data_IF_618520286815
#
_entry.id   IF_618520286815
#
_cell.length_a   1.000
_cell.length_b   1.000
_cell.length_c   1.000
_cell.angle_alpha   90.00
_cell.angle_beta   90.00
_cell.angle_gamma   90.00
#
_symmetry.space_group_name_H-M   'P 1'
#
loop_
_entity.id
_entity.type
_entity.pdbx_description
1 polymer ?
#
# COMPACT_ATOMS: atom_id res chain seq x y z
N UNK A 1 26.51 -27.47 -29.29
CA UNK A 1 26.91 -26.39 -28.71
C UNK A 1 25.51 -25.87 -27.23
N UNK A 2 25.61 -26.77 -26.12
CA UNK A 2 25.09 -26.24 -25.11
C UNK A 2 25.17 -26.38 -23.76
N UNK A 3 26.64 -26.45 -23.19
CA UNK A 3 27.28 -27.17 -22.02
C UNK A 3 28.11 -26.35 -21.35
N UNK A 4 27.95 -24.69 -21.69
CA UNK A 4 28.87 -23.82 -21.41
C UNK A 4 28.32 -22.45 -20.41
N UNK A 5 27.04 -22.88 -19.83
CA UNK A 5 25.88 -22.40 -18.95
C UNK A 5 26.11 -22.59 -17.90
N UNK A 6 27.07 -23.78 -17.36
CA UNK A 6 27.11 -24.07 -15.52
C UNK A 6 28.30 -23.45 -15.10
N UNK A 7 27.98 -22.17 -14.93
CA UNK A 7 29.30 -21.71 -13.91
C UNK A 7 30.05 -22.05 -12.64
N UNK A 8 30.96 -21.89 -12.83
CA UNK A 8 32.15 -22.93 -11.38
C UNK A 8 31.48 -23.14 -10.66
N UNK A 9 30.21 -21.85 -10.38
CA UNK A 9 29.54 -22.10 -8.64
C UNK A 9 28.37 -22.56 -9.29
N UNK A 10 27.27 -23.63 -8.95
CA UNK A 10 26.33 -24.02 -8.69
C UNK A 10 25.25 -23.44 -8.94
N UNK A 11 24.20 -23.88 -9.44
CA UNK A 11 22.98 -22.55 -9.77
C UNK A 11 22.42 -22.75 -8.32
N UNK A 12 22.29 -20.95 -8.07
CA UNK A 12 21.72 -20.75 -6.70
C UNK A 12 20.60 -20.41 -7.16
N UNK A 13 19.20 -21.39 -6.91
CA UNK A 13 18.17 -20.85 -7.21
C UNK A 13 17.85 -19.94 -5.88
N UNK A 14 16.99 -18.88 -6.48
CA UNK A 14 16.32 -18.06 -5.63
C UNK A 14 15.44 -18.33 -4.70
N UNK A 15 14.99 -17.64 -3.54
CA UNK A 15 14.03 -18.12 -2.36
C UNK A 15 12.64 -17.80 -2.79
N UNK A 16 12.00 -18.63 -2.91
CA UNK A 16 10.52 -18.79 -3.10
C UNK A 16 9.92 -17.65 -3.07
N UNK A 17 9.25 -17.32 -3.92
CA UNK A 17 8.32 -15.66 -3.57
C UNK A 17 9.31 -14.52 -4.81
N UNK A 18 10.78 -14.49 -4.51
CA UNK A 18 11.49 -13.91 -5.36
C UNK A 18 11.59 -13.93 -7.04
N UNK A 19 10.95 -15.35 -7.70
CA UNK A 19 11.20 -15.43 -9.05
C UNK A 19 10.32 -14.85 -9.92
N UNK A 20 8.61 -13.68 -9.00
CA UNK A 20 8.19 -13.19 -9.86
C UNK A 20 8.83 -11.61 -9.73
N UNK A 21 9.93 -11.13 -9.67
CA UNK A 21 10.49 -10.31 -9.79
C UNK A 21 12.19 -10.34 -10.77
N UNK A 22 12.03 -11.67 -11.13
CA UNK A 22 13.56 -11.96 -11.61
C UNK A 22 13.37 -11.76 -12.96
N UNK A 23 12.47 -11.17 -14.02
CA UNK A 23 12.24 -10.46 -15.03
C UNK A 23 13.24 -9.25 -15.64
N UNK A 24 13.18 -8.46 -14.32
CA UNK A 24 14.38 -7.52 -14.60
C UNK A 24 14.28 -6.31 -15.73
N UNK A 25 12.71 -6.22 -15.97
CA UNK A 25 11.76 -5.32 -16.59
C UNK A 25 11.21 -4.62 -15.86
N UNK A 26 10.21 -3.60 -16.48
CA UNK A 26 8.88 -2.93 -15.61
C UNK A 26 7.81 -3.68 -15.33
N UNK A 27 8.01 -4.76 -15.08
CA UNK A 27 6.61 -5.91 -14.84
C UNK A 27 7.09 -6.00 -12.83
N UNK A 28 8.64 -6.36 -13.49
CA UNK A 28 9.14 -6.49 -11.91
C UNK A 28 9.04 -5.01 -10.90
N UNK A 29 9.23 -4.08 -11.44
CA UNK A 29 9.01 -2.74 -10.50
C UNK A 29 7.87 -2.10 -10.01
N UNK A 30 7.01 -2.72 -11.33
CA UNK A 30 4.91 -2.60 -10.85
C UNK A 30 4.66 -3.44 -10.27
N UNK A 31 5.23 -4.81 -9.95
CA UNK A 31 4.62 -5.47 -8.88
C UNK A 31 5.58 -4.56 -7.43
N UNK A 32 6.47 -4.73 -7.24
CA UNK A 32 6.98 -3.92 -6.43
C UNK A 32 6.54 -2.66 -5.72
N UNK A 33 6.47 -1.81 -6.11
CA UNK A 33 5.64 -0.81 -5.94
C UNK A 33 4.59 -1.52 -5.81
N UNK A 34 3.09 -2.14 -6.29
CA UNK A 34 1.78 -2.52 -5.69
C UNK A 34 2.49 -2.70 -4.43
N UNK A 35 3.16 -3.64 -4.07
CA UNK A 35 3.44 -4.15 -2.69
C UNK A 35 3.56 -2.80 -1.50
N UNK A 36 4.82 -2.20 -1.96
CA UNK A 36 4.81 -0.78 -1.21
C UNK A 36 3.26 -0.37 -0.62
N UNK A 37 2.58 -0.01 -1.69
CA UNK A 37 1.13 0.52 -1.46
C UNK A 37 0.36 -0.34 -0.58
N UNK A 38 0.07 -1.47 -1.00
CA UNK A 38 -0.60 -2.23 0.23
C UNK A 38 -0.07 -2.87 1.12
N UNK A 39 1.45 -2.53 1.67
CA UNK A 39 1.65 -2.52 2.58
C UNK A 39 1.66 -0.99 3.68
N UNK A 40 1.57 0.21 2.66
CA UNK A 40 1.37 1.42 3.37
C UNK A 40 -0.40 1.91 3.64
N UNK A 41 -0.97 0.66 2.86
CA UNK A 41 -2.63 0.73 3.20
C UNK A 41 -3.00 -0.25 4.57
N UNK A 42 -2.25 -1.41 4.75
CA UNK A 42 -2.56 -2.30 5.82
C UNK A 42 -1.89 -0.96 6.80
N UNK A 43 -0.65 -0.90 6.70
CA UNK A 43 -0.24 0.14 7.62
C UNK A 43 -1.14 1.11 8.41
N UNK A 44 -1.47 1.91 8.16
CA UNK A 44 -2.06 3.47 7.77
C UNK A 44 -3.78 2.80 8.88
N UNK A 45 -4.44 1.40 8.22
CA UNK A 45 -5.03 0.89 8.49
C UNK A 45 -4.76 0.46 10.20
N UNK A 46 -3.61 -0.71 10.38
CA UNK A 46 -3.27 -1.07 11.80
C UNK A 46 -3.10 0.24 12.18
N UNK A 47 -2.48 1.56 12.17
CA UNK A 47 -2.32 2.50 12.60
C UNK A 47 -3.27 3.39 13.53
N UNK A 48 -4.14 3.46 12.17
CA UNK A 48 -5.71 4.26 13.00
C UNK A 48 -6.39 3.22 13.69
N UNK A 49 -6.21 2.32 13.76
CA UNK A 49 -7.21 0.97 14.62
C UNK A 49 -6.49 1.35 16.13
N UNK A 50 -4.64 1.37 16.12
CA UNK A 50 -4.20 1.60 17.52
C UNK A 50 -4.62 3.17 18.07
N UNK A 51 -5.14 3.68 17.39
CA UNK A 51 -4.62 5.32 17.28
C UNK A 51 -6.33 5.56 18.31
N UNK A 52 -7.42 4.67 17.46
CA UNK A 52 -8.75 4.97 17.93
C UNK A 52 -8.48 4.03 19.32
N UNK A 53 -8.27 3.01 19.22
CA UNK A 53 -8.23 2.47 20.60
C UNK A 53 -7.48 2.62 21.96
N UNK A 54 -6.40 4.27 21.76
CA UNK A 54 -5.77 4.35 22.61
C UNK A 54 -6.39 6.13 22.74
N UNK A 55 -7.18 6.70 21.64
CA UNK A 55 -8.14 7.64 22.24
C UNK A 55 -9.57 7.68 22.65
N UNK A 56 -9.93 6.68 22.17
CA UNK A 56 -11.07 6.11 23.08
C UNK A 56 -10.98 5.80 24.79
N UNK A 57 -9.78 4.53 25.03
CA UNK A 57 -8.95 5.07 26.04
C UNK A 57 -9.15 6.24 26.87
N UNK A 58 -8.17 6.96 26.18
CA UNK A 58 -8.30 8.21 26.79
C UNK A 58 -9.45 9.33 26.87
N UNK A 59 -10.43 8.98 26.03
CA UNK A 59 -11.75 9.56 26.64
C UNK A 59 -12.84 8.71 27.20
N UNK A 60 -12.69 7.68 27.36
CA UNK A 60 -13.59 7.34 28.74
C UNK A 60 -12.45 7.58 29.92
N UNK A 61 -11.25 7.68 29.91
CA UNK A 61 -10.28 7.82 31.02
C UNK A 61 -10.58 9.66 31.14
N UNK A 62 -10.97 10.34 30.87
CA UNK A 62 -10.81 11.60 31.01
C UNK A 62 -11.87 12.58 31.95
N UNK A 63 -12.74 11.33 32.19
CA UNK A 63 -13.76 12.00 33.09
C UNK A 63 -15.02 13.34 32.67
N UNK A 64 -14.44 14.29 33.79
CA UNK A 64 -14.97 15.66 33.24
C UNK A 64 -14.05 17.11 33.06
N UNK A 65 -12.98 16.54 32.47
CA UNK A 65 -11.56 17.11 32.50
C UNK A 65 -12.06 17.84 30.86
N UNK A 66 -12.14 18.84 30.16
CA UNK A 66 -12.39 19.13 29.18
C UNK A 66 -11.52 19.24 28.05
N UNK A 67 -10.20 19.36 28.86
CA UNK A 67 -9.34 19.33 28.01
C UNK A 67 -8.36 18.28 27.42
N UNK A 68 -8.83 17.49 28.46
CA UNK A 68 -8.55 15.45 28.11
C UNK A 68 -9.26 15.14 27.22
N UNK A 69 -10.68 15.46 27.07
CA UNK A 69 -12.01 15.26 26.04
C UNK A 69 -11.36 15.85 24.96
N UNK A 70 -11.14 17.59 24.57
CA UNK A 70 -10.70 17.41 23.71
C UNK A 70 -9.31 17.05 22.81
N UNK A 71 -8.40 16.75 23.72
CA UNK A 71 -7.37 16.47 23.40
C UNK A 71 -7.31 14.56 22.82
N UNK A 72 -8.50 13.88 23.14
CA UNK A 72 -8.78 12.70 23.20
C UNK A 72 -9.68 13.20 21.67
N UNK A 73 -10.30 13.98 21.51
CA UNK A 73 -11.36 14.08 19.98
C UNK A 73 -10.16 14.71 18.72
N UNK A 74 -9.67 15.42 19.46
CA UNK A 74 -8.03 15.38 18.06
C UNK A 74 -7.35 13.92 18.02
N UNK A 75 -7.16 12.91 18.41
CA UNK A 75 -6.55 12.02 18.25
C UNK A 75 -7.31 11.21 17.15
N UNK A 76 -8.70 10.78 17.57
CA UNK A 76 -9.36 10.35 16.85
C UNK A 76 -9.96 10.98 15.26
N UNK A 77 -10.16 12.57 15.66
CA UNK A 77 -10.23 13.07 13.99
C UNK A 77 -8.97 13.24 12.96
N UNK A 78 -7.26 13.51 13.87
CA UNK A 78 -6.45 13.00 13.03
C UNK A 78 -6.32 11.43 12.15
N UNK A 79 -6.76 10.58 13.31
CA UNK A 79 -6.98 9.35 12.50
C UNK A 79 -7.92 9.15 11.49
N UNK A 80 -9.71 9.91 11.55
CA UNK A 80 -10.62 9.92 10.55
C UNK A 80 -9.70 10.52 9.48
N UNK A 81 -9.61 11.65 9.52
CA UNK A 81 -8.43 12.19 8.36
C UNK A 81 -7.61 11.09 7.70
N UNK A 82 -6.67 10.54 8.39
CA UNK A 82 -5.97 10.03 8.03
C UNK A 82 -6.21 8.59 6.93
N UNK A 83 -7.04 8.19 7.80
CA UNK A 83 -7.38 7.21 6.94
C UNK A 83 -8.48 7.24 6.07
N UNK A 84 -9.09 8.54 5.70
CA UNK A 84 -9.97 9.11 4.59
C UNK A 84 -8.78 9.77 3.86
N UNK A 85 -7.71 9.94 4.13
CA UNK A 85 -6.78 10.51 2.91
C UNK A 85 -6.04 9.77 2.38
N UNK A 86 -6.14 8.18 2.91
CA UNK A 86 -5.52 7.11 2.67
C UNK A 86 -6.75 6.04 1.81
N UNK A 87 -7.82 6.05 1.98
CA UNK A 87 -8.87 6.19 1.10
C UNK A 87 -9.38 6.41 -0.20
N UNK A 88 -9.13 8.13 0.11
CA UNK A 88 -9.35 8.87 -0.96
C UNK A 88 -8.48 8.79 -1.95
N UNK A 89 -7.03 8.67 -1.99
CA UNK A 89 -6.33 8.63 -2.81
C UNK A 89 -6.42 7.43 -4.09
N UNK A 90 -6.98 6.29 -3.47
CA UNK A 90 -7.76 5.17 -4.17
C UNK A 90 -8.82 5.68 -5.08
N UNK A 91 -9.74 6.29 -4.54
CA UNK A 91 -10.77 7.13 -5.63
C UNK A 91 -10.12 8.10 -6.56
N UNK A 92 -9.55 9.15 -5.53
CA UNK A 92 -9.10 10.65 -6.92
C UNK A 92 -8.19 9.20 -8.09
N UNK A 93 -7.28 8.01 -7.82
CA UNK A 93 -6.50 7.65 -8.58
C UNK A 93 -7.68 6.64 -9.72
N UNK A 94 -8.38 6.54 -9.10
CA UNK A 94 -9.62 5.44 -10.22
C UNK A 94 -10.51 6.74 -10.71
N UNK A 95 -10.45 7.96 -10.74
CA UNK A 95 -10.93 9.15 -11.36
C UNK A 95 -10.10 9.30 -12.42
N UNK A 96 -8.96 9.49 -11.87
CA UNK A 96 -7.71 9.64 -12.79
C UNK A 96 -7.45 8.71 -13.73
N UNK A 97 -7.35 8.22 -13.26
CA UNK A 97 -7.52 6.57 -13.90
C UNK A 97 -8.64 6.62 -15.77
N UNK A 98 -9.82 6.60 -14.82
CA UNK A 98 -10.81 6.68 -15.96
C UNK A 98 -10.58 8.11 -16.90
N UNK A 99 -10.34 9.07 -16.61
CA UNK A 99 -10.10 10.29 -17.01
C UNK A 99 -8.70 10.50 -18.24
N UNK A 100 -7.90 9.79 -17.98
CA UNK A 100 -6.59 9.72 -18.56
C UNK A 100 -6.35 8.81 -19.63
N UNK A 101 -7.36 7.52 -19.08
CA UNK A 101 -6.82 6.04 -19.61
C UNK A 101 -7.96 5.60 -19.94
N UNK A 102 -9.00 5.97 -19.62
CA UNK A 102 -10.13 5.40 -20.20
C UNK A 102 -10.77 4.02 -19.07
N UNK A 103 -9.89 3.93 -17.76
CA UNK A 103 -10.23 2.38 -17.38
C UNK A 103 -9.69 2.95 -15.80
N UNK A 104 -10.83 2.64 -14.78
CA UNK A 104 -10.24 3.53 -13.34
C UNK A 104 -9.35 2.79 -12.90
N UNK A 105 -9.43 1.23 -13.06
CA UNK A 105 -8.07 0.19 -12.35
C UNK A 105 -6.42 0.98 -13.45
N UNK A 106 -6.84 1.71 -14.18
CA UNK A 106 -5.18 1.95 -14.71
C UNK A 106 -4.18 2.47 -13.64
N UNK A 107 -4.16 3.27 -12.87
CA UNK A 107 -3.71 3.67 -11.61
C UNK A 107 -3.49 2.74 -10.60
N UNK A 108 -4.85 1.94 -10.02
CA UNK A 108 -4.67 0.91 -9.16
C UNK A 108 -3.71 0.04 -9.18
N UNK A 109 -3.92 -0.52 -10.09
CA UNK A 109 -2.92 -1.70 -11.18
C UNK A 109 -1.88 -1.19 -11.71
N UNK A 110 -0.91 -0.94 -11.63
CA UNK A 110 0.73 -0.72 -12.29
C UNK A 110 0.83 -1.78 -13.28
N UNK A 111 0.44 -2.03 -14.28
CA UNK A 111 0.31 -3.17 -15.38
C UNK A 111 0.61 -2.53 -17.02
N UNK A 112 1.40 -3.08 -16.99
CA UNK A 112 1.82 -2.88 -18.60
C UNK A 112 0.65 -3.11 -19.59
N UNK A 113 0.13 -2.13 -20.60
CA UNK A 113 -0.51 -2.36 -21.76
C UNK A 113 0.51 -3.13 -22.78
N UNK A 114 0.24 -4.24 -23.32
CA UNK A 114 1.08 -4.65 -24.40
C UNK A 114 0.24 -4.80 -25.22
N UNK A 115 -0.05 -4.31 -26.58
CA UNK A 115 -0.43 -5.03 -27.39
C UNK A 115 -0.72 -6.30 -27.75
N UNK A 116 -1.99 -6.88 -27.21
CA UNK A 116 -2.13 -8.50 -27.21
C UNK A 116 -1.98 -8.56 -29.38
N UNK A 117 -1.55 -9.62 -29.45
CA UNK A 117 -1.38 -10.21 -31.09
C UNK A 117 -2.68 -10.51 -31.51
#
# INVERSE_FOLDING_TARGET
MNQLAQGIFGKVNPPQGVNKYAGGGIEGLSLFINNILKLMIVGASLYALFNFVLAGYSFLSAGDDPKKIEAAWAKIYQSVIGLAFAAGAFVLAAIFGALIFGDPNALLQIRIFTPTP
#
